data_IF_626134332440
#
_entry.id   IF_626134332440
#
_cell.length_a   1.000
_cell.length_b   1.000
_cell.length_c   1.000
_cell.angle_alpha   90.00
_cell.angle_beta   90.00
_cell.angle_gamma   90.00
#
_symmetry.space_group_name_H-M   'P 1'
#
loop_
_entity.id
_entity.type
_entity.pdbx_description
1 polymer ?
#
# COMPACT_ATOMS: atom_id res chain seq x y z
N UNK A 1 12.29 6.44 -13.16
CA UNK A 1 11.22 5.76 -13.26
C UNK A 1 10.09 6.72 -13.09
N UNK A 2 8.83 6.33 -14.01
CA UNK A 2 7.46 6.61 -13.64
C UNK A 2 7.05 6.50 -12.76
N UNK A 3 6.94 6.77 -10.89
CA UNK A 3 6.15 7.04 -9.88
C UNK A 3 4.77 6.97 -10.06
N UNK A 4 4.23 5.21 -9.59
CA UNK A 4 2.74 4.84 -9.70
C UNK A 4 2.34 5.50 -8.53
N UNK A 5 0.91 5.87 -8.39
CA UNK A 5 0.07 6.15 -7.18
C UNK A 5 -0.63 6.01 -7.30
N UNK A 6 -1.77 5.30 -6.06
CA UNK A 6 -2.87 4.91 -5.84
C UNK A 6 -2.72 5.98 -4.77
N UNK A 7 -4.69 6.27 -4.98
CA UNK A 7 -4.91 6.81 -3.16
C UNK A 7 -5.94 5.78 -3.12
N UNK A 8 -5.72 4.92 -1.89
CA UNK A 8 -6.48 4.08 -0.91
C UNK A 8 -7.38 4.22 -0.34
N UNK A 9 -8.80 4.16 0.45
CA UNK A 9 -9.82 4.02 1.43
C UNK A 9 -9.09 2.66 1.70
N UNK A 10 -9.39 2.16 2.93
CA UNK A 10 -9.15 0.89 3.88
C UNK A 10 -9.65 1.16 5.38
N UNK A 11 -10.26 0.19 6.13
CA UNK A 11 -9.67 -0.24 6.92
C UNK A 11 -8.73 -1.80 7.65
N UNK A 12 -8.53 -1.07 9.20
CA UNK A 12 -7.63 -2.20 9.43
C UNK A 12 -8.50 -2.72 10.74
N UNK A 13 -8.39 -4.08 11.38
CA UNK A 13 -9.48 -4.63 12.73
C UNK A 13 -8.54 -5.11 12.93
N UNK A 14 -8.39 -5.47 14.69
CA UNK A 14 -8.06 -6.36 14.99
C UNK A 14 -8.56 -7.97 15.31
N UNK A 15 -8.43 -8.96 14.99
CA UNK A 15 -9.70 -10.14 14.87
C UNK A 15 -9.87 -10.69 15.86
N UNK A 16 -10.48 -11.73 16.14
CA UNK A 16 -11.03 -12.59 17.87
C UNK A 16 -9.40 -12.78 18.41
N UNK A 17 -8.22 -13.32 17.37
CA UNK A 17 -7.08 -13.76 17.88
C UNK A 17 -6.39 -12.94 18.15
N UNK A 18 -6.36 -11.40 18.15
CA UNK A 18 -5.33 -10.42 17.81
C UNK A 18 -4.80 -10.01 16.70
N UNK A 19 -4.66 -10.77 15.67
CA UNK A 19 -4.61 -10.54 14.38
C UNK A 19 -4.83 -9.39 13.67
N UNK A 20 -3.71 -8.64 13.14
CA UNK A 20 -4.16 -7.15 12.15
C UNK A 20 -4.72 -7.68 10.97
N UNK A 21 -5.89 -7.66 10.78
CA UNK A 21 -6.08 -7.79 9.67
C UNK A 21 -6.78 -6.41 8.54
N UNK A 22 -6.73 -6.62 7.24
CA UNK A 22 -7.05 -4.92 6.08
C UNK A 22 -8.18 -5.70 5.06
N UNK A 23 -8.92 -4.76 5.10
CA UNK A 23 -10.15 -4.12 4.03
C UNK A 23 -9.87 -3.12 2.98
N UNK A 24 -9.77 -3.01 2.03
CA UNK A 24 -9.42 -2.23 1.06
C UNK A 24 -11.07 -1.73 0.59
N UNK A 25 -11.19 -0.59 0.75
CA UNK A 25 -12.52 -0.40 0.20
C UNK A 25 -12.69 0.41 -1.32
N UNK A 26 -11.75 1.03 -1.16
CA UNK A 26 -11.51 1.38 -2.61
C UNK A 26 -10.10 2.15 -3.00
N UNK A 27 -9.83 1.89 -4.26
CA UNK A 27 -7.93 2.18 -4.93
C UNK A 27 -8.70 2.83 -6.15
N UNK A 28 -8.14 4.05 -5.92
CA UNK A 28 -7.81 5.43 -7.47
C UNK A 28 -6.57 5.18 -7.79
N UNK A 29 -6.26 4.06 -8.98
CA UNK A 29 -4.81 4.66 -9.30
C UNK A 29 -4.32 4.63 -11.04
N UNK A 30 -3.34 5.20 -11.06
CA UNK A 30 -2.54 5.67 -12.80
C UNK A 30 -1.53 3.93 -13.16
N UNK A 31 -2.42 3.19 -12.72
CA UNK A 31 -1.64 1.97 -13.90
C UNK A 31 -2.73 1.47 -14.47
N UNK A 32 -2.33 2.22 -15.66
CA UNK A 32 -3.05 2.16 -16.79
C UNK A 32 -3.29 0.69 -17.74
N UNK A 33 -2.13 0.20 -17.24
CA UNK A 33 -1.25 -0.47 -17.76
C UNK A 33 -1.58 -1.81 -16.99
N UNK A 34 -1.88 -3.52 -17.67
CA UNK A 34 -2.09 -4.57 -16.51
C UNK A 34 -0.22 -4.78 -15.85
N UNK A 35 0.16 -3.52 -15.21
CA UNK A 35 1.74 -3.71 -14.48
C UNK A 35 1.47 -4.51 -13.14
N UNK A 36 0.41 -4.74 -12.78
CA UNK A 36 0.08 -5.40 -11.50
C UNK A 36 1.45 -4.63 -10.23
N UNK A 37 1.42 -3.40 -10.29
CA UNK A 37 2.30 -2.40 -9.82
C UNK A 37 1.62 -2.05 -8.51
N UNK A 38 0.80 -2.60 -8.08
CA UNK A 38 0.18 -2.98 -6.50
C UNK A 38 -0.24 -3.85 -6.22
N UNK A 39 0.21 -5.29 -6.52
CA UNK A 39 0.31 -6.53 -6.15
C UNK A 39 0.92 -6.22 -4.24
N UNK A 40 0.78 -6.87 -3.36
CA UNK A 40 0.36 -6.76 -2.00
C UNK A 40 0.48 -5.17 -1.26
N UNK A 41 -0.06 -4.45 -2.01
CA UNK A 41 -0.39 -3.40 -1.29
C UNK A 41 -1.26 -3.33 0.15
N UNK A 42 -2.16 -3.91 0.49
CA UNK A 42 -2.80 -4.69 2.01
C UNK A 42 -1.30 -4.82 2.73
N UNK A 43 -0.69 -5.54 2.52
CA UNK A 43 0.35 -5.52 3.37
C UNK A 43 1.33 -4.35 3.74
N UNK A 44 1.44 -3.87 2.31
CA UNK A 44 2.59 -2.42 2.66
C UNK A 44 1.52 -1.34 3.41
N UNK A 45 0.13 -1.39 3.22
CA UNK A 45 -0.21 -0.34 3.82
C UNK A 45 -0.35 -1.30 5.66
N UNK A 46 -0.59 -2.50 6.22
CA UNK A 46 -0.57 -3.09 7.48
C UNK A 46 0.53 -3.07 7.87
N UNK A 47 2.15 -2.84 7.38
CA UNK A 47 3.21 -2.41 7.71
C UNK A 47 3.35 -1.09 8.56
N UNK A 48 2.97 -0.12 7.61
CA UNK A 48 3.12 1.28 7.56
C UNK A 48 2.24 1.65 8.33
N UNK A 49 0.67 1.61 8.35
CA UNK A 49 -0.05 2.06 9.28
C UNK A 49 -0.13 2.24 10.48
N UNK A 50 0.07 3.03 11.45
CA UNK A 50 0.22 2.83 13.01
C UNK A 50 -1.46 3.22 13.39
N UNK A 51 -2.06 1.88 13.55
CA UNK A 51 -3.40 1.85 14.13
C UNK A 51 -3.13 2.27 15.44
N UNK A 52 -2.18 2.49 16.65
CA UNK A 52 -2.17 2.75 17.85
C UNK A 52 -2.46 1.65 18.90
N UNK A 53 -3.64 2.01 19.61
CA UNK A 53 -4.29 1.17 20.78
C UNK A 53 -5.66 0.88 20.33
N UNK A 54 -6.20 1.35 18.56
CA UNK A 54 -7.58 1.17 18.17
C UNK A 54 -7.86 -0.48 17.58
N UNK A 55 -9.13 -0.50 17.88
CA UNK A 55 -9.28 -2.09 17.33
C UNK A 55 -9.98 -2.39 16.33
N UNK A 56 -10.32 -1.17 15.61
CA UNK A 56 -11.25 -0.90 14.10
C UNK A 56 -10.20 0.68 14.06
N UNK A 57 -9.64 0.49 12.97
CA UNK A 57 -9.26 2.36 12.00
C UNK A 57 -9.40 2.06 10.57
N UNK A 58 -10.31 3.17 10.11
CA UNK A 58 -10.48 3.43 8.87
C UNK A 58 -9.66 4.83 8.91
N UNK A 59 -8.95 5.01 7.27
CA UNK A 59 -8.05 5.74 6.65
C UNK A 59 -7.86 6.15 5.14
N UNK A 60 -7.45 7.21 4.85
CA UNK A 60 -7.19 6.96 3.34
C UNK A 60 -5.63 6.70 3.53
N UNK A 61 -4.96 7.00 2.37
CA UNK A 61 -3.43 6.80 2.29
C UNK A 61 -3.35 7.03 0.56
N UNK A 62 -1.75 7.61 0.62
CA UNK A 62 -1.24 7.78 -0.54
C UNK A 62 -0.44 6.40 -0.94
N UNK A 63 -0.13 5.80 -1.92
CA UNK A 63 0.62 5.03 -1.88
C UNK A 63 1.56 5.28 -3.24
N UNK A 64 2.76 5.31 -2.89
CA UNK A 64 3.92 5.26 -4.27
C UNK A 64 4.41 4.26 -4.35
N UNK A 65 4.11 3.56 -6.02
CA UNK A 65 4.91 2.18 -6.12
C UNK A 65 6.26 2.64 -7.49
N UNK A 66 7.02 2.04 -7.39
CA UNK A 66 8.21 1.60 -8.51
C UNK A 66 9.01 0.48 -8.38
N UNK A 67 8.92 -0.25 -9.56
CA UNK A 67 9.64 -1.33 -10.02
C UNK A 67 10.96 -1.19 -9.69
N UNK A 68 11.61 -2.21 -8.88
CA UNK A 68 13.09 -2.34 -8.89
C UNK A 68 13.66 -3.88 -9.54
N UNK A 69 14.58 -3.03 -9.69
CA UNK A 69 15.64 -3.85 -10.81
C UNK A 69 16.66 -4.61 -9.98
N UNK A 70 16.88 -6.21 -10.25
CA UNK A 70 18.15 -6.47 -9.46
C UNK A 70 18.44 -7.31 -10.43
N UNK A 71 20.03 -7.52 -10.14
CA UNK A 71 20.53 -8.51 -11.36
C UNK A 71 21.05 -9.22 -10.42
N UNK A 72 20.67 -10.39 -10.79
CA UNK A 72 21.23 -12.17 -10.04
C UNK A 72 21.46 -12.77 -10.86
N UNK A 73 22.47 -13.77 -10.58
CA UNK A 73 23.34 -14.96 -11.22
C UNK A 73 22.41 -15.54 -12.44
N UNK A 74 20.94 -15.42 -12.12
CA UNK A 74 20.30 -16.46 -12.60
C UNK A 74 19.26 -15.50 -13.87
N UNK A 75 19.57 -14.03 -13.68
CA UNK A 75 18.60 -13.14 -14.92
C UNK A 75 19.00 -11.79 -13.94
N UNK A 76 17.88 -11.00 -14.61
CA UNK A 76 17.20 -10.01 -14.21
C UNK A 76 15.73 -10.18 -13.75
N UNK A 77 15.66 -9.72 -12.21
CA UNK A 77 14.43 -9.92 -11.39
C UNK A 77 13.59 -8.87 -11.40
N UNK A 78 12.39 -8.15 -11.41
CA UNK A 78 11.86 -7.04 -10.98
C UNK A 78 10.93 -7.20 -10.02
N UNK A 79 10.88 -6.83 -8.66
CA UNK A 79 10.15 -6.68 -7.69
C UNK A 79 9.56 -5.11 -7.33
N UNK A 80 8.62 -4.79 -6.50
CA UNK A 80 7.94 -3.47 -6.40
C UNK A 80 8.51 -3.24 -5.01
N UNK A 81 8.52 -2.16 -5.10
CA UNK A 81 8.24 -1.24 -3.21
C UNK A 81 7.46 -0.04 -3.48
N UNK A 82 7.06 -0.29 -2.41
CA UNK A 82 5.56 0.57 -1.87
C UNK A 82 6.41 1.94 -0.80
N UNK A 83 5.48 2.99 -1.32
CA UNK A 83 6.01 4.14 0.27
C UNK A 83 4.34 4.20 0.28
N UNK A 84 3.86 4.29 1.18
CA UNK A 84 2.93 4.24 2.10
C UNK A 84 2.68 5.93 2.67
N UNK A 85 1.77 6.64 2.59
CA UNK A 85 1.65 8.00 2.94
C UNK A 85 0.07 8.16 4.00
N UNK A 86 -0.40 8.24 5.03
CA UNK A 86 -1.61 8.58 5.59
C UNK A 86 -1.98 10.04 5.70
N UNK A 87 -3.42 10.23 5.01
CA UNK A 87 -4.44 11.15 4.03
C UNK A 87 -4.71 11.75 5.86
N UNK A 88 -4.45 12.50 6.72
CA UNK A 88 -5.04 12.84 7.94
C UNK A 88 -5.10 14.52 7.58
N UNK A 89 -5.01 15.19 6.30
CA UNK A 89 -5.40 16.25 6.30
C UNK A 89 -5.44 16.53 4.31
N UNK A 90 -6.32 17.21 4.15
CA UNK A 90 -6.05 17.82 2.78
C UNK A 90 -5.09 18.59 2.32
N UNK A 91 -4.36 19.00 3.34
CA UNK A 91 -3.04 19.45 2.78
C UNK A 91 -1.51 18.15 2.60
N UNK A 92 -2.12 17.15 2.82
CA UNK A 92 -1.38 15.68 2.46
C UNK A 92 -1.04 15.29 1.37
N UNK A 93 -2.54 15.83 0.78
CA UNK A 93 -2.54 15.82 -0.78
C UNK A 93 -1.47 16.30 -2.05
#
# INVERSE_FOLDING_TARGET
MSKFKAIVSAHIWLDDDGHKDIEILTQVDNDDDIGDIFCDIDHALLDNIDVGDSTDYYFMAIVESEFVRTETLEGVEYDVEHSVSEINSVTDI
#
